data_IF_433508218009
#
_entry.id   IF_433508218009
#
_cell.length_a   1.000
_cell.length_b   1.000
_cell.length_c   1.000
_cell.angle_alpha   90.00
_cell.angle_beta   90.00
_cell.angle_gamma   90.00
#
_symmetry.space_group_name_H-M   'P 1'
#
loop_
_entity.id
_entity.type
_entity.pdbx_description
1 polymer ?
#
# COMPACT_ATOMS: atom_id res chain seq x y z
N UNK A 1 2.88 0.93 -9.98
CA UNK A 1 3.75 0.10 -8.91
C UNK A 1 5.00 -0.80 -9.50
N UNK A 2 6.47 -0.82 -9.14
CA UNK A 2 7.41 -1.63 -9.90
C UNK A 2 7.12 -1.06 -11.44
N UNK A 3 7.17 -0.49 -11.91
CA UNK A 3 7.07 0.11 -13.24
C UNK A 3 6.15 -0.33 -14.20
N UNK A 4 4.83 -0.99 -13.30
CA UNK A 4 3.80 -1.53 -13.97
C UNK A 4 2.10 -0.62 -13.53
N UNK A 5 1.47 -0.77 -14.64
CA UNK A 5 -0.09 0.04 -14.10
C UNK A 5 -0.78 -0.85 -13.12
N UNK A 6 -1.19 -0.75 -12.05
CA UNK A 6 -2.39 -1.48 -10.93
C UNK A 6 -3.43 -0.59 -11.41
N UNK A 7 -4.84 -1.40 -10.83
CA UNK A 7 -5.81 -0.76 -10.83
C UNK A 7 -6.48 -0.84 -9.86
N UNK A 8 -5.97 -0.40 -8.93
CA UNK A 8 -6.20 -0.10 -7.36
C UNK A 8 -6.75 1.48 -6.78
N UNK A 9 -8.23 1.60 -6.30
CA UNK A 9 -9.59 2.23 -6.25
C UNK A 9 -9.34 3.06 -7.42
N UNK A 10 -9.58 2.59 -8.89
CA UNK A 10 -10.01 3.44 -10.12
C UNK A 10 -11.73 3.97 -10.02
N UNK A 11 -11.25 5.12 -10.60
CA UNK A 11 -12.71 5.61 -11.13
C UNK A 11 -13.16 4.77 -12.23
N UNK A 12 -14.21 4.82 -12.29
CA UNK A 12 -15.21 4.19 -13.37
C UNK A 12 -16.18 4.84 -14.26
N UNK A 13 -16.17 4.72 -15.51
CA UNK A 13 -16.48 5.40 -16.54
C UNK A 13 -18.41 4.92 -17.04
N UNK A 14 -18.98 5.71 -17.63
CA UNK A 14 -20.36 4.88 -18.19
C UNK A 14 -19.31 4.58 -19.83
N UNK A 15 -20.10 3.66 -20.46
CA UNK A 15 -19.78 2.96 -21.78
C UNK A 15 -20.10 4.33 -22.87
N UNK A 16 -20.77 5.41 -22.81
CA UNK A 16 -21.05 6.59 -23.72
C UNK A 16 -19.72 7.54 -23.52
N UNK A 17 -19.26 7.60 -22.53
CA UNK A 17 -18.11 8.16 -21.99
C UNK A 17 -16.72 7.84 -22.71
N UNK A 18 -16.94 6.55 -22.72
CA UNK A 18 -15.52 5.78 -23.09
C UNK A 18 -15.78 5.75 -24.72
N UNK A 19 -17.19 5.47 -25.38
CA UNK A 19 -17.12 5.87 -26.63
C UNK A 19 -16.96 6.79 -27.25
N UNK A 20 -17.44 8.11 -26.68
CA UNK A 20 -16.97 9.32 -27.06
C UNK A 20 -15.91 9.98 -26.87
N UNK A 21 -15.09 9.53 -26.21
CA UNK A 21 -13.67 10.09 -25.94
C UNK A 21 -12.76 8.85 -26.16
N UNK A 22 -13.12 8.26 -27.48
CA UNK A 22 -12.13 7.04 -28.29
C UNK A 22 -10.70 7.25 -28.16
N UNK A 23 -10.20 9.16 -28.63
CA UNK A 23 -8.69 9.50 -28.68
C UNK A 23 -8.03 9.10 -27.51
N UNK A 24 -8.51 8.90 -25.76
CA UNK A 24 -7.85 8.67 -24.38
C UNK A 24 -8.37 6.89 -24.42
N UNK A 25 -8.62 6.07 -25.60
CA UNK A 25 -8.65 4.79 -25.06
C UNK A 25 -7.11 4.34 -25.27
N UNK A 26 -6.80 3.06 -23.79
CA UNK A 26 -5.11 2.44 -23.30
C UNK A 26 -5.48 1.50 -24.30
N UNK A 27 -4.49 1.27 -24.95
CA UNK A 27 -4.22 0.01 -25.83
C UNK A 27 -2.73 -1.35 -24.76
N UNK A 28 -2.65 -2.06 -24.90
CA UNK A 28 -1.28 -2.87 -24.60
C UNK A 28 -0.22 -1.97 -25.23
N UNK A 29 0.56 -2.12 -24.10
CA UNK A 29 1.78 -2.07 -24.72
C UNK A 29 2.17 0.28 -24.53
N UNK A 30 0.86 0.67 -24.33
CA UNK A 30 1.28 2.45 -23.81
C UNK A 30 1.46 2.85 -23.25
N UNK A 31 2.69 3.35 -23.11
CA UNK A 31 3.23 3.87 -21.74
C UNK A 31 2.56 4.99 -21.23
N UNK A 32 2.19 4.83 -19.72
CA UNK A 32 1.02 6.40 -19.27
C UNK A 32 2.60 6.98 -18.32
N UNK A 33 2.53 8.42 -18.00
CA UNK A 33 3.24 9.39 -17.42
C UNK A 33 2.64 10.31 -16.79
N UNK A 34 3.27 10.33 -15.77
CA UNK A 34 2.27 11.26 -14.94
C UNK A 34 2.94 12.81 -15.04
N UNK A 35 2.06 13.86 -15.62
CA UNK A 35 2.58 14.95 -16.17
C UNK A 35 1.90 16.02 -15.17
N UNK A 36 1.09 15.61 -13.97
CA UNK A 36 0.72 16.64 -12.90
C UNK A 36 1.02 16.17 -11.11
N UNK A 37 1.42 16.82 -10.53
CA UNK A 37 1.50 16.15 -9.25
C UNK A 37 3.21 15.27 -8.74
N UNK A 38 2.58 13.83 -8.91
CA UNK A 38 4.28 12.98 -9.14
C UNK A 38 4.50 13.17 -10.69
N UNK A 39 5.09 13.99 -10.72
CA UNK A 39 5.90 13.73 -12.03
C UNK A 39 6.72 13.22 -12.55
N UNK A 40 6.98 12.68 -13.96
CA UNK A 40 8.02 11.12 -14.36
C UNK A 40 7.61 9.85 -14.04
N UNK A 41 6.72 9.74 -12.92
CA UNK A 41 5.90 8.40 -12.84
C UNK A 41 5.66 7.81 -13.77
N UNK A 42 5.93 6.85 -14.04
CA UNK A 42 5.40 5.90 -15.41
C UNK A 42 5.13 4.42 -15.16
N UNK A 43 4.41 3.88 -15.88
CA UNK A 43 4.15 2.44 -16.20
C UNK A 43 3.98 2.17 -17.98
N UNK A 44 3.53 0.79 -17.61
CA UNK A 44 3.44 0.07 -19.45
C UNK A 44 2.15 -0.31 -18.86
N UNK A 45 1.10 0.21 -19.78
CA UNK A 45 -0.30 -0.56 -19.88
C UNK A 45 -0.42 -2.04 -20.44
N UNK A 46 -0.76 -2.81 -19.25
CA UNK A 46 -0.23 -4.16 -20.24
C UNK A 46 -1.70 -5.22 -19.32
N UNK A 47 -2.45 -4.68 -19.61
CA UNK A 47 -3.93 -5.05 -19.11
C UNK A 47 -5.31 -5.40 -20.24
N UNK A 48 -5.78 -6.64 -19.85
CA UNK A 48 -7.17 -6.62 -21.07
C UNK A 48 -8.03 -5.96 -20.80
N UNK A 49 -8.25 -5.18 -20.66
CA UNK A 49 -9.78 -4.10 -20.02
C UNK A 49 -9.63 -2.40 -20.77
N UNK A 50 -10.74 -2.28 -21.04
CA UNK A 50 -10.85 -1.02 -21.44
C UNK A 50 -10.90 0.22 -20.69
N UNK A 51 -9.98 0.74 -20.99
CA UNK A 51 -9.41 1.95 -19.84
C UNK A 51 -9.37 3.41 -20.60
N UNK A 52 -9.59 4.24 -20.17
CA UNK A 52 -9.20 5.77 -20.34
C UNK A 52 -8.22 6.63 -19.05
N UNK A 53 -7.55 7.70 -19.96
CA UNK A 53 -6.81 8.49 -18.75
C UNK A 53 -7.22 9.52 -18.34
N UNK A 54 -7.00 10.04 -17.51
CA UNK A 54 -7.15 11.57 -16.67
C UNK A 54 -6.42 12.53 -17.69
N UNK A 55 -6.68 13.92 -16.92
CA UNK A 55 -5.78 15.15 -17.61
C UNK A 55 -4.19 15.21 -16.94
N UNK A 56 -4.12 14.88 -15.65
CA UNK A 56 -2.95 14.36 -14.95
C UNK A 56 -1.93 13.38 -15.36
N UNK A 57 -2.34 12.42 -16.52
CA UNK A 57 -1.47 11.56 -17.07
C UNK A 57 -1.65 11.75 -19.09
N UNK A 58 -0.01 11.22 -19.11
CA UNK A 58 0.08 11.05 -20.92
C UNK A 58 0.11 9.75 -21.28
N UNK A 59 -0.35 9.51 -22.59
CA UNK A 59 0.02 8.79 -23.15
C UNK A 59 1.03 8.52 -24.15
N UNK A 60 2.02 8.01 -24.19
CA UNK A 60 3.42 7.30 -25.05
C UNK A 60 2.91 5.99 -26.06
N UNK A 61 2.85 6.54 -26.93
CA UNK A 61 2.96 4.72 -27.96
C UNK A 61 4.12 5.06 -28.66
N UNK A 62 4.96 4.12 -28.55
CA UNK A 62 6.61 4.24 -29.53
C UNK A 62 6.19 3.56 -30.55
N UNK A 63 7.15 3.66 -31.83
CA UNK A 63 7.56 2.99 -32.79
C UNK A 63 7.93 1.99 -32.66
N UNK A 64 8.33 1.06 -33.83
CA UNK A 64 8.64 -0.31 -33.55
C UNK A 64 10.07 -0.36 -33.30
N UNK A 65 10.78 0.74 -33.16
CA UNK A 65 12.63 0.69 -33.13
C UNK A 65 12.46 0.95 -31.04
N UNK A 66 11.58 1.18 -30.38
CA UNK A 66 11.50 1.68 -29.17
C UNK A 66 10.65 0.32 -28.27
N UNK A 67 11.21 -0.51 -27.57
CA UNK A 67 10.24 -1.30 -26.56
C UNK A 67 9.76 -0.92 -25.61
N UNK A 68 8.30 -0.79 -25.15
CA UNK A 68 7.65 0.10 -24.34
C UNK A 68 8.38 0.17 -22.90
N UNK A 69 8.70 -1.12 -22.33
CA UNK A 69 9.47 -1.74 -20.98
C UNK A 69 10.78 -0.97 -21.12
N UNK A 70 11.52 -0.96 -22.51
CA UNK A 70 12.96 0.37 -22.06
C UNK A 70 12.85 1.46 -21.73
N UNK A 71 11.34 2.21 -22.48
CA UNK A 71 11.16 3.82 -22.30
C UNK A 71 10.70 3.86 -21.03
N UNK A 72 10.12 2.54 -20.68
CA UNK A 72 9.41 3.17 -19.22
C UNK A 72 10.63 2.76 -17.97
N UNK A 73 11.78 1.52 -18.26
CA UNK A 73 12.72 1.59 -17.21
C UNK A 73 13.53 3.24 -17.51
N UNK A 74 13.42 4.09 -18.88
CA UNK A 74 14.17 5.10 -18.81
C UNK A 74 13.60 6.12 -17.57
N UNK A 75 12.21 6.22 -17.88
CA UNK A 75 11.69 7.28 -17.17
C UNK A 75 11.32 6.91 -16.16
N UNK A 76 11.95 5.89 -15.32
CA UNK A 76 11.88 5.81 -13.46
C UNK A 76 13.23 5.62 -13.75
N UNK A 77 13.90 6.19 -14.20
CA UNK A 77 15.44 6.74 -13.52
C UNK A 77 15.28 7.86 -12.88
N UNK A 78 16.57 7.96 -12.35
CA UNK A 78 17.11 9.85 -11.55
C UNK A 78 17.35 10.67 -12.62
N UNK A 79 18.21 10.26 -13.72
CA UNK A 79 18.60 10.83 -14.33
C UNK A 79 16.93 11.81 -15.46
N UNK A 80 16.18 10.44 -15.91
CA UNK A 80 15.06 11.46 -16.47
C UNK A 80 14.45 11.99 -15.80
N UNK A 81 13.98 11.36 -14.19
CA UNK A 81 13.28 12.43 -13.16
C UNK A 81 13.88 13.64 -12.74
N UNK A 82 15.42 13.63 -12.87
CA UNK A 82 15.65 15.04 -12.58
C UNK A 82 15.69 15.85 -13.89
N UNK A 83 15.65 15.30 -15.21
CA UNK A 83 15.40 16.30 -16.31
C UNK A 83 14.10 17.08 -16.38
N UNK A 84 12.94 15.83 -16.32
CA UNK A 84 11.60 16.24 -16.27
C UNK A 84 11.31 17.20 -14.85
N UNK A 85 11.60 17.10 -14.01
CA UNK A 85 11.71 17.89 -12.81
C UNK A 85 11.86 19.33 -13.66
N UNK A 86 13.29 19.34 -13.71
CA UNK A 86 13.92 20.63 -14.21
C UNK A 86 12.72 21.59 -15.00
N UNK A 87 12.39 20.99 -15.85
CA UNK A 87 11.30 21.40 -17.07
C UNK A 87 10.01 21.71 -16.43
N UNK A 88 9.57 21.12 -15.56
CA UNK A 88 8.10 21.48 -14.52
C UNK A 88 8.19 22.46 -14.20
N UNK A 89 6.79 23.38 -13.99
CA UNK A 89 6.33 24.39 -13.42
C UNK A 89 6.75 24.58 -12.01
N UNK A 90 7.12 26.00 -11.83
CA UNK A 90 7.51 25.90 -10.02
C UNK A 90 6.38 26.24 -9.20
N UNK A 91 5.00 25.56 -9.56
CA UNK A 91 4.13 26.27 -9.02
C UNK A 91 3.87 25.05 -7.77
N UNK A 92 3.37 24.95 -6.64
CA UNK A 92 2.74 24.54 -5.29
C UNK A 92 2.31 22.78 -5.98
N UNK A 93 1.86 22.62 -7.32
CA UNK A 93 1.92 21.71 -7.71
C UNK A 93 2.14 21.56 -9.45
N UNK A 94 3.50 21.29 -9.04
CA UNK A 94 4.51 20.86 -10.75
C UNK A 94 3.20 20.18 -11.67
N UNK A 95 3.69 20.69 -13.00
CA UNK A 95 2.59 20.36 -14.07
C UNK A 95 4.20 20.20 -15.02
N UNK A 96 4.20 19.59 -16.29
CA UNK A 96 4.86 19.36 -17.45
C UNK A 96 3.74 19.27 -18.59
N UNK A 97 3.78 20.04 -19.83
CA UNK A 97 2.80 19.68 -21.11
C UNK A 97 3.68 18.88 -22.10
N UNK A 98 2.62 18.07 -22.85
CA UNK A 98 3.08 16.77 -23.95
C UNK A 98 4.24 17.77 -24.74
N UNK A 99 4.47 19.12 -25.06
CA UNK A 99 5.32 19.64 -25.77
C UNK A 99 6.92 19.83 -25.40
N UNK A 100 6.83 19.83 -24.16
CA UNK A 100 7.92 19.99 -23.16
C UNK A 100 7.96 18.47 -23.00
N UNK A 101 7.36 17.57 -22.77
CA UNK A 101 7.78 16.06 -22.89
C UNK A 101 8.35 15.71 -23.93
N UNK A 102 7.78 16.02 -25.21
CA UNK A 102 8.30 15.28 -26.81
C UNK A 102 9.18 16.26 -26.90
N UNK A 103 9.91 17.02 -26.09
CA UNK A 103 10.86 17.75 -26.49
C UNK A 103 12.26 17.16 -25.80
N UNK A 104 12.05 16.29 -24.61
CA UNK A 104 13.00 15.72 -23.98
C UNK A 104 13.89 14.63 -24.63
N UNK A 105 15.31 14.54 -24.41
CA UNK A 105 15.98 13.84 -24.95
C UNK A 105 15.67 12.01 -24.32
N UNK A 106 15.92 11.45 -25.33
CA UNK A 106 15.73 9.47 -24.88
C UNK A 106 16.67 9.20 -25.83
N UNK A 107 17.54 8.11 -24.94
CA UNK A 107 18.71 7.46 -25.60
C UNK A 107 18.30 6.01 -26.06
N UNK A 108 18.39 6.09 -27.54
CA UNK A 108 17.42 4.89 -28.44
C UNK A 108 18.67 3.72 -28.75
N UNK A 109 18.75 2.87 -27.88
CA UNK A 109 20.16 2.13 -28.28
C UNK A 109 19.31 0.53 -29.24
N UNK A 110 20.28 -0.34 -29.56
CA UNK A 110 20.25 -0.91 -30.31
C UNK A 110 18.67 -1.87 -29.68
N UNK A 111 18.04 -2.65 -30.80
CA UNK A 111 16.77 -3.31 -30.02
C UNK A 111 17.14 -4.86 -29.20
N UNK A 112 18.54 -5.19 -29.53
CA UNK A 112 19.11 -6.42 -28.82
C UNK A 112 19.40 -5.43 -26.93
N UNK A 113 19.78 -4.48 -27.21
CA UNK A 113 20.53 -3.86 -25.83
C UNK A 113 19.32 -3.73 -25.58
N UNK A 114 18.12 -2.95 -25.28
CA UNK A 114 16.77 -2.67 -25.21
C UNK A 114 16.30 -3.75 -24.47
N UNK A 115 16.74 -4.54 -25.37
CA UNK A 115 15.61 -6.34 -25.10
C UNK A 115 16.58 -6.72 -23.41
N UNK A 116 17.90 -6.84 -23.97
CA UNK A 116 19.23 -6.91 -22.61
C UNK A 116 18.78 -6.11 -20.99
N UNK A 117 18.51 -4.79 -21.37
CA UNK A 117 18.23 -3.77 -20.22
C UNK A 117 17.12 -4.47 -19.56
N UNK A 118 16.14 -4.81 -20.18
CA UNK A 118 14.63 -5.13 -19.54
C UNK A 118 14.47 -6.43 -19.24
N UNK A 119 15.61 -7.22 -19.40
CA UNK A 119 15.46 -8.73 -18.95
C UNK A 119 16.33 -8.40 -17.76
N UNK A 120 17.29 -7.95 -17.48
CA UNK A 120 18.23 -7.29 -16.51
C UNK A 120 17.53 -6.86 -15.29
N UNK A 121 16.33 -5.66 -15.64
CA UNK A 121 15.62 -5.57 -14.58
C UNK A 121 14.06 -6.34 -14.41
N UNK A 122 13.58 -6.84 -15.28
CA UNK A 122 12.96 -8.25 -14.65
C UNK A 122 13.47 -8.94 -13.78
N UNK A 123 14.46 -9.49 -14.00
CA UNK A 123 15.12 -10.75 -13.09
C UNK A 123 15.32 -10.44 -11.71
N UNK A 124 15.83 -8.55 -11.75
CA UNK A 124 16.05 -7.66 -10.33
C UNK A 124 14.68 -8.03 -9.54
N UNK A 125 13.44 -7.16 -10.33
CA UNK A 125 11.91 -7.78 -9.37
C UNK A 125 11.67 -8.71 -9.54
N UNK A 126 11.75 -10.05 -9.89
CA UNK A 126 11.43 -11.24 -9.78
C UNK A 126 11.66 -11.78 -8.00
N UNK A 127 13.24 -11.56 -8.16
CA UNK A 127 14.26 -11.68 -7.24
C UNK A 127 13.34 -10.59 -5.68
N UNK A 128 13.29 -9.26 -6.41
CA UNK A 128 12.35 -8.41 -4.99
C UNK A 128 11.17 -8.95 -4.57
N UNK A 129 10.37 -9.55 -5.57
CA UNK A 129 9.18 -10.16 -5.20
C UNK A 129 9.38 -11.55 -4.37
N UNK A 130 9.93 -12.22 -4.71
CA UNK A 130 10.29 -13.54 -4.05
C UNK A 130 11.09 -13.42 -2.86
N UNK A 131 11.58 -12.87 -2.46
CA UNK A 131 12.45 -12.07 -1.05
C UNK A 131 10.81 -10.95 -0.24
N UNK A 132 10.42 -10.22 -0.70
CA UNK A 132 9.20 -9.87 0.46
C UNK A 132 8.24 -10.43 0.21
N UNK A 133 7.80 -11.48 -0.68
CA UNK A 133 6.76 -12.93 0.21
C UNK A 133 7.15 -13.79 0.76
N UNK A 134 8.55 -13.85 0.70
CA UNK A 134 9.02 -14.90 1.53
C UNK A 134 9.52 -13.91 3.35
N UNK A 135 9.58 -12.61 3.63
CA UNK A 135 9.33 -12.27 4.26
C UNK A 135 8.10 -11.62 4.80
N UNK A 136 7.16 -11.66 3.99
CA UNK A 136 5.54 -11.36 4.83
C UNK A 136 5.78 -12.90 4.98
N UNK A 137 5.84 -14.03 4.56
CA UNK A 137 5.66 -15.33 5.41
C UNK A 137 6.09 -15.69 6.85
N UNK A 138 7.14 -15.14 6.83
CA UNK A 138 8.26 -15.06 8.24
C UNK A 138 7.40 -13.97 9.34
N UNK A 139 7.03 -12.77 8.45
CA UNK A 139 6.13 -12.13 9.57
C UNK A 139 4.46 -12.29 9.40
N UNK A 140 4.07 -13.10 8.86
CA UNK A 140 2.58 -13.91 9.50
C UNK A 140 2.44 -15.05 10.36
N UNK A 141 3.53 -15.09 10.40
CA UNK A 141 3.93 -16.68 11.14
C UNK A 141 4.16 -16.16 12.35
N UNK A 142 4.70 -15.06 12.89
CA UNK A 142 5.20 -14.38 14.06
C UNK A 142 4.45 -15.28 15.78
N UNK A 143 2.96 -15.27 15.13
CA UNK A 143 2.29 -15.63 16.53
C UNK A 143 2.45 -17.17 16.30
N UNK A 144 2.62 -17.92 15.52
CA UNK A 144 3.21 -19.23 15.38
C UNK A 144 4.39 -19.31 16.35
N UNK A 145 5.44 -18.64 15.97
CA UNK A 145 6.85 -18.60 15.83
C UNK A 145 6.51 -18.39 17.86
N UNK A 146 6.11 -16.79 17.72
CA UNK A 146 6.33 -16.44 19.60
C UNK A 146 5.40 -18.03 20.51
N UNK A 147 4.49 -18.00 20.03
CA UNK A 147 3.55 -19.08 20.93
C UNK A 147 4.51 -20.29 21.09
N UNK A 148 5.03 -20.94 19.80
CA UNK A 148 6.19 -22.08 20.07
C UNK A 148 7.40 -21.93 20.85
N UNK A 149 7.76 -19.98 20.87
CA UNK A 149 9.19 -20.37 21.52
C UNK A 149 8.66 -20.19 23.36
N UNK A 150 7.53 -19.58 23.47
CA UNK A 150 6.98 -19.51 25.02
C UNK A 150 5.94 -20.97 25.32
N UNK A 151 6.24 -21.66 24.38
CA UNK A 151 5.36 -23.03 24.60
C UNK A 151 4.27 -23.00 25.12
N UNK A 152 3.63 -21.64 24.51
CA UNK A 152 2.31 -22.01 24.51
C UNK A 152 1.48 -22.88 23.48
N UNK A 153 0.89 -23.60 23.54
CA UNK A 153 -0.11 -24.32 22.60
C UNK A 153 -1.50 -23.64 22.98
N UNK A 154 -2.42 -22.89 21.97
CA UNK A 154 -3.74 -22.45 21.70
C UNK A 154 -4.50 -23.97 21.55
N UNK A 155 -5.46 -24.11 22.10
CA UNK A 155 -6.18 -25.71 22.28
C UNK A 155 -7.22 -25.32 21.06
N UNK A 156 -7.44 -26.02 20.22
CA UNK A 156 -8.68 -26.14 19.49
C UNK A 156 -10.32 -26.29 20.19
N UNK A 157 -10.71 -25.38 20.92
CA UNK A 157 -12.00 -25.46 21.35
C UNK A 157 -13.39 -25.04 20.30
N UNK A 158 -13.89 -25.97 20.26
CA UNK A 158 -15.03 -25.81 19.78
C UNK A 158 -15.81 -24.50 20.25
N UNK A 159 -16.62 -23.77 19.71
CA UNK A 159 -17.49 -22.79 19.85
C UNK A 159 -19.25 -23.68 19.76
N UNK A 160 -19.24 -23.71 20.99
CA UNK A 160 -20.84 -24.10 21.61
C UNK A 160 -21.71 -23.54 21.26
N UNK A 161 -22.83 -23.66 20.19
CA UNK A 161 -23.71 -22.80 19.96
C UNK A 161 -24.76 -22.21 21.30
N UNK A 162 -24.98 -22.70 22.43
CA UNK A 162 -25.15 -22.45 23.92
C UNK A 162 -23.97 -22.56 24.85
N UNK A 163 -24.19 -22.30 25.91
CA UNK A 163 -23.19 -22.39 27.09
C UNK A 163 -23.65 -22.21 28.53
N UNK A 164 -23.35 -22.91 29.17
CA UNK A 164 -23.65 -22.87 30.68
C UNK A 164 -22.90 -21.67 31.57
N UNK A 165 -23.15 -20.56 32.34
CA UNK A 165 -22.41 -20.30 33.54
C UNK A 165 -23.29 -20.08 34.73
N UNK A 166 -22.51 -20.17 35.73
CA UNK A 166 -23.17 -20.17 37.09
C UNK A 166 -23.16 -18.82 37.84
N UNK A 167 -24.16 -18.70 38.17
CA UNK A 167 -24.73 -16.80 38.40
C UNK A 167 -23.60 -16.12 39.24
N UNK A 168 -22.60 -17.00 40.32
CA UNK A 168 -21.77 -16.29 40.89
C UNK A 168 -20.14 -16.17 39.86
N UNK A 169 -19.90 -17.09 39.12
CA UNK A 169 -19.01 -16.67 37.95
C UNK A 169 -18.99 -15.75 36.87
N UNK A 170 -20.47 -14.58 37.50
CA UNK A 170 -20.59 -13.92 36.36
C UNK A 170 -19.81 -13.27 36.85
N UNK A 171 -18.58 -12.28 36.39
CA UNK A 171 -17.40 -11.29 36.84
C UNK A 171 -17.31 -9.88 35.61
N UNK A 172 -17.33 -8.89 36.84
CA UNK A 172 -17.36 -7.77 36.02
C UNK A 172 -18.64 -6.97 35.98
N UNK A 173 -20.08 -7.64 36.00
CA UNK A 173 -21.22 -7.37 35.90
C UNK A 173 -21.74 -6.99 34.65
N UNK A 174 -21.05 -8.28 33.53
CA UNK A 174 -20.92 -8.25 32.06
C UNK A 174 -22.09 -9.19 31.82
N UNK A 175 -22.77 -9.77 31.10
CA UNK A 175 -23.57 -10.44 30.94
C UNK A 175 -23.47 -10.58 29.21
N UNK A 176 -22.22 -10.49 28.51
CA UNK A 176 -22.49 -10.79 27.14
C UNK A 176 -21.50 -11.85 26.80
N UNK A 177 -22.10 -12.91 25.79
CA UNK A 177 -22.05 -14.40 25.51
C UNK A 177 -20.16 -14.48 25.27
N UNK A 178 -19.85 -13.34 24.77
CA UNK A 178 -18.22 -13.57 24.10
C UNK A 178 -17.32 -13.33 25.62
N UNK A 179 -17.52 -12.79 26.78
CA UNK A 179 -17.20 -12.56 27.65
C UNK A 179 -16.34 -14.59 28.35
N UNK A 180 -17.76 -15.22 28.35
CA UNK A 180 -17.93 -16.57 28.80
C UNK A 180 -16.97 -17.75 27.83
N UNK A 181 -16.83 -17.55 26.26
CA UNK A 181 -16.53 -18.44 25.50
C UNK A 181 -15.40 -19.24 26.16
N UNK A 182 -15.48 -20.52 25.57
CA UNK A 182 -14.37 -21.49 26.48
C UNK A 182 -13.01 -20.95 25.99
N UNK A 183 -12.85 -20.65 24.22
CA UNK A 183 -11.30 -20.47 23.94
C UNK A 183 -10.89 -19.26 24.83
N UNK A 184 -11.18 -18.05 25.01
CA UNK A 184 -10.27 -17.41 26.17
C UNK A 184 -10.04 -18.02 27.14
N UNK A 185 -10.71 -18.53 27.96
CA UNK A 185 -10.69 -19.27 29.39
C UNK A 185 -9.57 -20.39 29.20
N UNK A 186 -9.25 -20.85 28.00
CA UNK A 186 -8.58 -21.97 27.77
C UNK A 186 -7.31 -21.50 27.35
N UNK A 187 -7.13 -20.24 26.33
CA UNK A 187 -5.64 -19.31 26.20
C UNK A 187 -5.22 -19.07 27.47
N UNK A 188 -6.19 -18.30 28.38
CA UNK A 188 -5.25 -18.15 30.13
C UNK A 188 -4.87 -19.11 30.22
N UNK A 189 -5.41 -20.14 30.74
CA UNK A 189 -5.05 -21.47 31.01
C UNK A 189 -3.49 -22.10 30.51
N UNK A 190 -3.83 -21.73 29.22
CA UNK A 190 -2.59 -21.85 28.57
C UNK A 190 -0.99 -21.07 28.72
N UNK A 191 -1.25 -20.40 28.87
CA UNK A 191 -0.31 -18.84 28.84
C UNK A 191 0.05 -19.35 30.70
N UNK A 192 -1.18 -19.54 31.34
CA UNK A 192 -0.38 -19.93 32.46
C UNK A 192 0.76 -20.81 33.08
N UNK A 193 0.27 -21.93 32.08
CA UNK A 193 1.24 -23.25 31.95
C UNK A 193 1.96 -22.99 31.03
N UNK A 194 2.32 -21.75 31.00
CA UNK A 194 3.58 -22.06 29.61
C UNK A 194 4.66 -21.87 30.15
N UNK A 195 6.26 -22.08 29.72
CA UNK A 195 7.23 -22.34 30.15
C UNK A 195 7.67 -21.25 31.21
N UNK A 196 7.27 -19.82 30.91
CA UNK A 196 7.75 -18.87 31.44
C UNK A 196 6.57 -17.97 32.72
N UNK A 197 7.50 -17.65 33.96
CA UNK A 197 6.23 -17.03 35.09
C UNK A 197 5.60 -15.77 34.70
N UNK A 198 4.13 -15.97 34.22
CA UNK A 198 3.55 -15.09 34.37
C UNK A 198 3.30 -13.71 35.31
N UNK A 199 2.89 -12.62 35.02
CA UNK A 199 2.86 -11.37 35.85
C UNK A 199 1.77 -10.96 35.24
N UNK A 200 1.27 -9.86 36.11
CA UNK A 200 0.00 -9.12 35.20
C UNK A 200 0.73 -7.88 34.79
N UNK A 201 -0.28 -7.24 33.36
CA UNK A 201 0.35 -6.36 32.45
C UNK A 201 0.34 -5.00 33.53
N UNK A 202 -0.11 -4.67 34.48
CA UNK A 202 -0.56 -3.88 35.57
C UNK A 202 1.14 -4.19 36.21
N UNK A 203 1.68 -4.63 36.78
CA UNK A 203 2.62 -5.02 37.63
C UNK A 203 4.02 -4.92 36.94
N UNK A 204 4.08 -4.75 35.56
CA UNK A 204 5.18 -4.65 34.94
C UNK A 204 5.41 -3.15 33.63
N UNK A 205 3.95 -2.38 33.29
CA UNK A 205 3.54 -0.90 32.87
C UNK A 205 4.11 -0.11 34.14
N UNK A 206 4.73 0.83 33.47
CA UNK A 206 5.34 1.92 34.61
C UNK A 206 4.15 2.83 34.25
N UNK A 207 3.08 2.83 33.02
CA UNK A 207 2.16 3.76 33.03
C UNK A 207 1.21 3.36 31.52
N UNK A 208 -0.24 3.59 31.99
CA UNK A 208 -0.88 3.40 30.56
C UNK A 208 -1.99 4.71 31.08
N UNK A 209 -2.28 5.28 29.67
CA UNK A 209 -3.07 6.22 29.14
C UNK A 209 -3.90 6.25 28.43
N UNK A 210 -5.18 6.18 28.10
CA UNK A 210 -6.14 6.47 27.08
C UNK A 210 -5.85 7.63 26.15
N UNK A 211 -5.83 7.47 24.64
CA UNK A 211 -5.74 9.05 24.39
C UNK A 211 -7.07 9.36 24.17
N UNK A 212 -6.93 10.88 24.30
CA UNK A 212 -8.70 11.92 24.12
C UNK A 212 -7.98 12.55 22.86
N UNK A 213 -8.83 12.95 21.84
CA UNK A 213 -8.50 13.98 21.01
C UNK A 213 -8.55 15.20 20.91
N UNK A 214 -8.92 15.69 22.25
CA UNK A 214 -9.37 17.47 22.93
C UNK A 214 -10.14 17.68 23.21
N UNK A 215 -10.66 19.16 23.12
CA UNK A 215 -12.03 19.54 22.96
C UNK A 215 -12.36 20.05 21.31
N UNK A 216 -13.66 19.83 21.08
CA UNK A 216 -13.68 20.45 19.36
C UNK A 216 -13.86 22.18 20.19
N UNK A 217 -12.96 22.92 19.55
CA UNK A 217 -13.11 24.80 19.92
C UNK A 217 -14.15 24.90 19.04
N UNK A 218 -14.64 25.18 19.48
CA UNK A 218 -16.40 25.99 19.37
C UNK A 218 -16.33 27.41 18.88
N UNK A 219 -15.02 27.67 19.20
CA UNK A 219 -14.41 29.69 18.83
C UNK A 219 -13.46 29.16 18.26
N UNK A 220 -13.31 29.82 17.22
CA UNK A 220 -12.42 30.10 16.04
C UNK A 220 -11.89 31.83 16.84
N UNK A 221 -10.28 31.31 18.02
CA UNK A 221 -9.47 32.35 18.33
C UNK A 221 -8.45 32.76 17.07
N UNK A 222 -8.75 33.55 16.27
CA UNK A 222 -7.95 33.86 15.21
C UNK A 222 -6.85 34.42 15.23
N UNK A 223 -5.90 34.03 16.51
CA UNK A 223 -4.91 34.96 17.35
C UNK A 223 -3.74 33.44 18.03
N UNK A 224 -3.59 32.61 17.61
CA UNK A 224 -2.03 32.02 17.59
C UNK A 224 -1.35 31.44 16.28
N UNK A 225 0.20 31.41 16.49
CA UNK A 225 1.01 30.77 15.52
C UNK A 225 0.59 29.07 16.12
N UNK A 226 0.29 28.40 15.32
CA UNK A 226 -0.19 26.61 15.82
C UNK A 226 1.07 25.92 15.25
N UNK A 227 1.03 25.13 15.67
CA UNK A 227 2.09 23.86 15.72
C UNK A 227 1.27 22.36 14.99
N UNK A 228 1.24 22.02 13.99
CA UNK A 228 -0.07 21.05 13.79
C UNK A 228 0.90 19.76 14.49
N UNK A 229 0.43 19.19 14.92
CA UNK A 229 1.24 17.88 15.37
C UNK A 229 0.15 16.91 14.98
N UNK A 230 1.29 15.66 14.47
CA UNK A 230 -0.19 14.44 13.86
C UNK A 230 -0.40 13.50 14.69
N UNK A 231 -1.60 13.11 15.16
CA UNK A 231 -2.48 12.27 15.66
C UNK A 231 -2.49 10.99 15.01
N UNK A 232 -1.91 10.00 15.19
CA UNK A 232 -1.83 8.42 15.16
C UNK A 232 -3.12 7.55 15.56
N UNK A 233 -3.20 6.95 14.62
CA UNK A 233 -4.34 5.43 14.28
C UNK A 233 -3.68 4.87 13.85
N UNK A 234 -3.69 3.65 14.45
CA UNK A 234 -3.14 2.24 14.43
C UNK A 234 -4.30 1.34 13.97
#
# INVERSE_FOLDING_TARGET
>A
KDNHIVLKNTKTVKPEIYQKYSALNLQKGDVLICIAGTIGASGVFDLDVKAIFNQNVSRLRFKKEVLPEYANLWFNSDAFLSLIDQNATQATIKYVNNDILGNLPIPIPSPETQSKIVSIMQKAYSKKQEKEADAKKILDSIDDYVLKELGIKIPEVKNKMFFTVWSDEIEGRRIDPKAYLEMPKETIKAIRKSKYKSKKLSDIIAESIAGEWGEDSTFADHTNDYILVNVLQV
#
